data_IF_508967375108
#
_entry.id   IF_508967375108
#
_cell.length_a   1.000
_cell.length_b   1.000
_cell.length_c   1.000
_cell.angle_alpha   90.00
_cell.angle_beta   90.00
_cell.angle_gamma   90.00
#
_symmetry.space_group_name_H-M   'P 1'
#
loop_
_entity.id
_entity.type
_entity.pdbx_description
1 polymer ?
#
# COMPACT_ATOMS: atom_id res chain seq x y z
N UNK A 1 -29.50 -15.53 4.89
CA UNK A 1 -28.06 -17.04 5.42
C UNK A 1 -27.14 -16.10 4.30
N UNK A 2 -25.54 -16.41 4.54
CA UNK A 2 -24.50 -15.53 4.42
C UNK A 2 -23.80 -17.28 3.53
N UNK A 3 -23.02 -16.60 2.39
CA UNK A 3 -22.20 -17.99 1.88
C UNK A 3 -20.98 -16.98 1.24
N UNK A 4 -19.87 -17.38 1.80
CA UNK A 4 -18.23 -17.17 0.72
C UNK A 4 -18.29 -18.17 -0.43
N UNK A 5 -17.30 -17.78 -1.54
CA UNK A 5 -17.41 -18.59 -2.81
C UNK A 5 -15.71 -19.17 -2.67
N UNK A 6 -15.41 -20.18 -2.91
CA UNK A 6 -14.20 -20.44 -2.42
C UNK A 6 -13.60 -20.48 -4.28
N UNK A 7 -13.38 -20.17 -4.67
CA UNK A 7 -12.46 -20.55 -6.18
C UNK A 7 -11.03 -20.60 -6.41
N UNK A 8 -9.98 -21.70 -6.99
CA UNK A 8 -8.87 -22.08 -6.48
C UNK A 8 -8.19 -21.99 -5.29
N UNK A 9 -9.01 -22.84 -4.41
CA UNK A 9 -8.38 -22.68 -2.65
C UNK A 9 -8.30 -21.38 -2.52
N UNK A 10 -8.91 -20.46 -2.68
CA UNK A 10 -9.32 -18.96 -2.23
C UNK A 10 -10.72 -18.58 -2.23
N UNK A 11 -11.09 -17.77 -1.10
CA UNK A 11 -12.08 -17.19 -1.15
C UNK A 11 -11.99 -15.96 -2.53
N UNK A 12 -13.13 -16.25 -3.18
CA UNK A 12 -13.14 -15.31 -4.39
C UNK A 12 -14.70 -14.63 -4.47
N UNK A 13 -14.83 -14.43 -3.68
CA UNK A 13 -16.71 -13.32 -3.29
C UNK A 13 -17.18 -14.13 -2.09
N UNK A 14 -18.21 -13.20 -1.96
CA UNK A 14 -19.56 -13.16 -0.99
C UNK A 14 -21.07 -13.04 -1.53
N UNK A 15 -21.81 -13.96 -0.99
CA UNK A 15 -23.65 -13.15 -1.36
C UNK A 15 -24.35 -13.84 -0.63
N UNK A 16 -25.32 -13.70 -0.55
CA UNK A 16 -26.55 -13.58 0.37
C UNK A 16 -27.79 -14.87 -0.37
N UNK A 17 -26.98 -15.49 -1.72
CA UNK A 17 -27.36 -16.67 -1.92
C UNK A 17 -26.43 -17.79 -2.70
N UNK A 18 -26.47 -19.03 -2.81
CA UNK A 18 -25.27 -19.71 -3.00
C UNK A 18 -25.48 -19.74 -4.23
N UNK A 19 -24.11 -19.52 -4.79
CA UNK A 19 -23.50 -19.51 -6.44
C UNK A 19 -23.57 -20.59 -6.86
N UNK A 20 -24.24 -20.91 -7.98
CA UNK A 20 -23.60 -22.14 -8.96
C UNK A 20 -22.76 -21.87 -10.33
N UNK A 21 -21.80 -22.16 -9.99
CA UNK A 21 -20.30 -22.27 -11.15
C UNK A 21 -19.55 -23.23 -11.29
N UNK A 22 -19.07 -23.45 -12.12
CA UNK A 22 -17.96 -24.85 -12.34
C UNK A 22 -16.75 -24.16 -11.39
N UNK A 23 -16.04 -25.28 -10.62
CA UNK A 23 -15.03 -25.06 -9.30
C UNK A 23 -15.38 -23.71 -8.75
N UNK A 24 -17.15 -23.48 -7.96
CA UNK A 24 -16.79 -22.55 -7.15
C UNK A 24 -17.76 -23.77 -6.30
N UNK A 25 -16.98 -23.72 -5.12
CA UNK A 25 -17.11 -24.18 -3.86
C UNK A 25 -18.61 -22.95 -2.70
N UNK A 26 -19.40 -23.28 -2.42
CA UNK A 26 -20.19 -22.36 -1.55
C UNK A 26 -20.03 -23.05 -0.31
N UNK A 27 -19.35 -21.86 0.84
CA UNK A 27 -19.53 -22.40 1.93
C UNK A 27 -20.11 -21.67 3.11
N UNK A 28 -21.75 -21.88 3.44
CA UNK A 28 -22.16 -21.04 4.65
C UNK A 28 -21.62 -20.42 5.58
N UNK A 29 -21.68 -19.25 6.13
CA UNK A 29 -20.79 -18.00 6.69
C UNK A 29 -21.65 -17.52 7.60
N UNK A 30 -21.82 -16.67 8.93
CA UNK A 30 -21.82 -15.93 9.82
C UNK A 30 -22.05 -14.62 9.01
N UNK A 31 -23.22 -13.69 9.51
CA UNK A 31 -23.08 -12.21 9.21
C UNK A 31 -22.00 -11.52 9.65
N UNK A 32 -21.56 -12.14 10.47
CA UNK A 32 -19.91 -11.13 10.89
C UNK A 32 -18.79 -11.90 10.12
N UNK A 33 -19.07 -12.92 9.75
CA UNK A 33 -17.91 -13.40 8.71
C UNK A 33 -17.80 -12.55 7.16
N UNK A 34 -19.24 -12.48 7.19
CA UNK A 34 -19.50 -11.82 5.75
C UNK A 34 -19.15 -9.94 5.93
N UNK A 35 -19.72 -9.76 6.72
CA UNK A 35 -19.29 -8.11 7.19
C UNK A 35 -17.48 -7.85 7.07
N UNK A 36 -16.78 -8.95 7.71
CA UNK A 36 -15.50 -8.69 7.63
C UNK A 36 -14.63 -9.83 6.67
N UNK A 37 -14.97 -10.53 5.28
CA UNK A 37 -14.73 -11.70 5.20
C UNK A 37 -13.15 -11.72 4.67
N UNK A 38 -12.56 -9.87 4.44
CA UNK A 38 -11.00 -9.57 3.97
C UNK A 38 -10.01 -10.50 5.43
N UNK A 39 -10.74 -10.44 6.53
CA UNK A 39 -9.54 -11.21 7.31
C UNK A 39 -9.70 -12.04 7.66
N UNK A 40 -10.33 -13.31 6.39
CA UNK A 40 -10.63 -14.60 6.56
C UNK A 40 -9.83 -15.14 4.90
N UNK A 41 -9.52 -16.28 5.78
CA UNK A 41 -8.53 -17.53 4.72
C UNK A 41 -9.67 -18.70 4.41
N UNK A 42 -9.29 -19.40 3.21
CA UNK A 42 -9.72 -20.53 3.38
C UNK A 42 -8.48 -21.62 3.99
N UNK A 43 -8.90 -22.54 4.55
CA UNK A 43 -7.80 -23.89 5.44
C UNK A 43 -8.09 -24.70 4.00
N UNK A 44 -8.90 -24.93 3.37
CA UNK A 44 -8.71 -26.30 2.67
C UNK A 44 -10.11 -27.25 2.88
N UNK A 45 -10.73 -26.86 3.96
CA UNK A 45 -11.91 -27.30 4.76
C UNK A 45 -13.01 -25.99 5.80
N UNK A 46 -12.62 -25.23 6.24
CA UNK A 46 -13.61 -24.17 6.71
C UNK A 46 -12.62 -22.47 5.95
N UNK A 47 -13.95 -21.30 6.96
CA UNK A 47 -13.29 -20.16 6.43
C UNK A 47 -12.50 -20.30 7.78
N UNK A 48 -11.56 -19.68 8.47
CA UNK A 48 -10.63 -19.53 9.32
C UNK A 48 -10.18 -18.06 9.14
N UNK A 49 -10.42 -17.37 10.57
CA UNK A 49 -9.37 -16.02 10.47
C UNK A 49 -7.93 -16.15 10.15
N UNK A 50 -7.47 -14.89 9.38
CA UNK A 50 -6.70 -15.29 8.55
C UNK A 50 -4.98 -15.00 9.53
N UNK A 51 -3.98 -15.56 9.80
CA UNK A 51 -3.30 -14.93 11.36
C UNK A 51 -2.03 -14.24 11.03
N UNK A 52 -2.04 -13.91 9.54
CA UNK A 52 -1.11 -13.09 8.73
C UNK A 52 -2.20 -11.97 8.52
N UNK A 53 -3.55 -11.64 8.17
CA UNK A 53 -4.16 -10.56 7.66
C UNK A 53 -3.65 -9.09 8.33
N UNK A 54 -3.04 -8.88 9.48
CA UNK A 54 -2.13 -7.41 10.00
C UNK A 54 -1.23 -7.25 9.61
N UNK A 55 -0.18 -8.30 9.14
CA UNK A 55 0.64 -8.19 8.33
C UNK A 55 1.02 -7.96 6.89
N UNK A 56 -0.04 -8.38 6.07
CA UNK A 56 -0.45 -8.90 4.63
C UNK A 56 -1.23 -7.14 4.53
N UNK A 57 -2.01 -6.44 5.74
CA UNK A 57 -2.73 -5.49 4.91
C UNK A 57 -1.60 -4.67 5.66
N UNK A 58 -0.48 -4.30 6.57
CA UNK A 58 0.59 -3.33 6.86
C UNK A 58 1.31 -3.04 5.67
N UNK A 59 1.72 -4.34 5.04
CA UNK A 59 2.50 -4.60 3.75
C UNK A 59 2.23 -3.95 2.55
N UNK A 60 0.48 -3.81 2.42
CA UNK A 60 -0.18 -3.48 1.47
C UNK A 60 0.41 -1.85 1.64
N UNK A 61 -0.18 -1.32 2.59
CA UNK A 61 -0.24 0.35 2.84
C UNK A 61 1.02 0.55 2.98
N UNK A 62 2.45 0.00 3.03
CA UNK A 62 3.59 0.03 3.26
C UNK A 62 4.07 0.49 1.58
N UNK A 63 3.76 -0.84 1.40
CA UNK A 63 4.18 -0.58 -0.17
C UNK A 63 3.34 0.32 -1.27
N UNK A 64 2.02 1.05 -1.09
CA UNK A 64 1.36 1.96 -1.40
C UNK A 64 2.15 3.15 -1.45
N UNK A 65 2.15 3.57 0.24
CA UNK A 65 2.86 5.07 0.73
C UNK A 65 4.38 4.81 0.23
N UNK A 66 5.04 3.38 0.00
CA UNK A 66 6.62 3.65 -0.99
C UNK A 66 6.57 4.05 -1.85
N UNK A 67 5.63 4.23 -3.03
CA UNK A 67 4.94 3.90 -3.99
C UNK A 67 4.93 5.56 -4.17
N UNK A 68 3.95 6.16 -3.96
CA UNK A 68 3.67 7.65 -3.56
C UNK A 68 4.91 8.30 -2.98
N UNK A 69 5.63 8.28 -2.34
CA UNK A 69 6.70 8.67 -1.66
C UNK A 69 7.87 9.12 -2.68
N UNK A 70 7.74 7.57 -3.61
CA UNK A 70 8.78 7.57 -5.05
C UNK A 70 8.69 8.45 -6.14
N UNK A 71 7.34 8.66 -5.92
CA UNK A 71 6.34 9.54 -7.37
C UNK A 71 6.44 10.84 -6.83
N UNK A 72 6.54 11.24 -5.47
CA UNK A 72 6.80 12.51 -4.94
C UNK A 72 8.39 13.17 -5.35
N UNK A 73 8.91 12.12 -4.62
CA UNK A 73 10.79 12.65 -5.12
C UNK A 73 11.18 12.88 -6.26
N UNK A 74 10.43 11.64 -7.24
CA UNK A 74 10.69 12.04 -9.08
C UNK A 74 9.78 13.50 -8.94
N UNK A 75 8.65 13.93 -8.73
CA UNK A 75 7.97 15.10 -9.19
C UNK A 75 9.11 16.71 -8.91
N UNK A 76 9.10 16.52 -6.92
CA UNK A 76 9.61 17.52 -6.32
C UNK A 76 10.66 17.65 -5.99
N UNK A 77 11.47 16.66 -6.09
CA UNK A 77 12.93 16.70 -5.32
C UNK A 77 13.83 16.57 -6.91
N UNK A 78 13.93 15.95 -7.84
CA UNK A 78 13.92 15.71 -8.77
C UNK A 78 14.71 16.65 -10.28
N UNK A 79 13.60 17.62 -9.74
CA UNK A 79 13.35 19.07 -10.17
C UNK A 79 14.72 19.94 -9.57
N UNK A 80 14.53 19.93 -8.25
CA UNK A 80 15.66 20.85 -7.73
C UNK A 80 17.09 20.20 -8.41
N UNK A 81 17.49 18.80 -8.23
CA UNK A 81 18.42 18.34 -8.45
C UNK A 81 18.73 18.38 -10.21
N UNK A 82 17.78 18.71 -11.32
CA UNK A 82 17.69 19.18 -12.25
C UNK A 82 18.39 20.36 -12.33
N UNK A 83 17.62 21.39 -11.73
CA UNK A 83 18.07 22.88 -11.43
C UNK A 83 19.50 23.28 -11.28
N UNK A 84 20.32 22.32 -10.14
CA UNK A 84 21.41 22.57 -9.68
C UNK A 84 22.32 22.15 -10.65
N UNK A 85 21.89 20.94 -11.18
CA UNK A 85 22.93 20.77 -12.59
C UNK A 85 23.06 21.56 -13.62
N UNK A 86 22.05 21.94 -14.45
CA UNK A 86 21.59 23.14 -15.20
C UNK A 86 22.28 24.31 -14.81
N UNK A 87 22.60 24.48 -13.57
CA UNK A 87 22.89 25.76 -13.05
C UNK A 87 25.19 25.26 -13.21
N UNK A 88 25.10 24.38 -12.50
CA UNK A 88 26.33 23.52 -12.39
C UNK A 88 26.79 23.98 -13.91
N UNK A 89 26.54 23.05 -14.94
CA UNK A 89 26.95 22.72 -16.55
C UNK A 89 26.96 24.48 -17.11
N UNK A 90 26.12 25.24 -16.56
CA UNK A 90 26.17 26.82 -17.14
C UNK A 90 27.20 27.69 -16.59
N UNK A 91 27.89 27.32 -15.71
CA UNK A 91 28.81 27.99 -14.25
C UNK A 91 28.61 29.16 -13.53
N UNK A 92 26.93 29.22 -13.25
CA UNK A 92 26.32 30.16 -13.04
C UNK A 92 25.99 29.60 -11.18
N UNK A 93 26.99 28.48 -10.64
CA UNK A 93 26.81 27.95 -9.67
C UNK A 93 27.38 28.47 -8.75
N UNK A 94 27.36 28.72 -7.48
CA UNK A 94 28.10 29.47 -6.17
C UNK A 94 27.87 28.69 -4.90
N UNK A 95 28.56 29.12 -4.01
CA UNK A 95 28.55 28.15 -2.65
C UNK A 95 27.01 28.83 -2.08
N UNK A 96 26.59 29.65 -1.99
CA UNK A 96 25.40 29.98 -1.93
C UNK A 96 24.00 29.48 -2.26
N UNK A 97 24.44 29.43 -3.29
CA UNK A 97 23.53 28.54 -4.37
C UNK A 97 23.35 26.94 -3.68
N UNK A 98 24.29 26.37 -3.50
CA UNK A 98 24.88 24.86 -2.24
C UNK A 98 23.69 24.96 -1.36
N UNK A 99 24.32 25.76 -0.20
CA UNK A 99 23.57 25.60 0.91
C UNK A 99 22.07 25.88 1.07
N UNK A 100 21.63 26.48 -0.43
CA UNK A 100 20.40 27.21 -0.62
C UNK A 100 19.39 26.09 -1.26
N UNK A 101 20.17 25.20 -1.93
CA UNK A 101 19.66 23.69 -2.79
C UNK A 101 19.45 22.57 -1.94
N UNK A 102 20.58 22.87 -0.99
CA UNK A 102 20.78 21.43 -0.08
C UNK A 102 19.39 21.63 1.21
N UNK A 103 18.93 22.99 1.58
CA UNK A 103 17.88 23.08 2.19
C UNK A 103 17.04 22.79 1.87
N UNK A 104 16.64 23.60 0.67
CA UNK A 104 15.14 22.67 -0.38
C UNK A 104 14.86 21.35 -0.47
N UNK A 105 16.20 20.45 -0.58
CA UNK A 105 16.17 19.48 -0.32
C UNK A 105 15.61 18.51 0.67
N UNK A 106 16.18 19.44 1.84
CA UNK A 106 15.80 18.75 3.18
C UNK A 106 14.62 18.52 3.49
N UNK A 107 14.06 20.55 3.58
CA UNK A 107 12.56 20.60 3.19
C UNK A 107 11.61 19.72 2.76
N UNK A 108 11.81 20.23 0.95
CA UNK A 108 11.12 19.11 0.62
C UNK A 108 10.76 17.87 0.23
N UNK A 109 11.94 16.99 1.39
CA UNK A 109 12.14 15.22 1.90
C UNK A 109 11.22 15.44 2.40
N UNK A 110 11.31 16.33 3.61
CA UNK A 110 10.63 16.23 4.96
C UNK A 110 9.12 16.52 4.98
N UNK A 111 8.57 17.78 3.99
CA UNK A 111 7.49 17.84 3.68
C UNK A 111 6.45 16.27 2.94
N UNK A 112 7.35 15.83 2.37
CA UNK A 112 6.89 14.39 1.44
C UNK A 112 6.93 13.01 2.37
N UNK A 113 7.79 13.22 3.45
CA UNK A 113 7.78 12.24 4.75
C UNK A 113 6.70 12.32 5.53
N UNK A 114 6.16 13.97 6.11
CA UNK A 114 4.94 14.49 6.77
C UNK A 114 3.65 13.79 5.69
N UNK A 115 3.53 14.31 4.39
CA UNK A 115 2.49 14.05 3.68
C UNK A 115 2.08 12.68 3.56
N UNK A 116 2.98 11.71 3.65
CA UNK A 116 3.09 10.21 3.02
C UNK A 116 3.61 9.60 4.45
N UNK A 117 3.35 9.58 5.16
CA UNK A 117 3.94 9.16 6.40
C UNK A 117 3.50 6.96 6.60
N UNK A 118 4.63 6.60 6.90
CA UNK A 118 4.67 5.25 6.50
C UNK A 118 3.59 4.34 7.92
N UNK A 119 3.02 3.53 7.31
CA UNK A 119 2.13 2.82 8.61
C UNK A 119 3.08 2.66 9.87
N UNK A 120 2.26 2.29 10.89
CA UNK A 120 2.84 1.60 12.01
C UNK A 120 2.78 0.19 11.75
N UNK A 121 3.89 -0.48 12.49
CA UNK A 121 4.01 -1.70 12.08
C UNK A 121 3.31 -2.76 13.49
N UNK A 122 2.66 -4.22 12.68
CA UNK A 122 1.66 -4.38 13.45
C UNK A 122 2.68 -4.98 14.88
N UNK A 123 2.38 -5.18 16.35
CA UNK A 123 2.66 -5.26 17.62
C UNK A 123 2.95 -6.55 17.45
N UNK A 124 4.03 -6.99 17.73
CA UNK A 124 4.35 -9.06 17.81
C UNK A 124 3.75 -9.42 19.08
#
# INVERSE_FOLDING_TARGET
MYYAFIKNKKIDGKGELPCSGDGITCVEITEEVYNNLERYMWNGQEIVENPNYEQEEYERQYEEVRQQRENAYMIEVDVLHAERQKNTVLGTWTEEDEAEYIQKVIDRTNAIKERYPYPTPPTE
#
